data_IF_696119690761
#
_entry.id   IF_696119690761
#
_cell.length_a   1.000
_cell.length_b   1.000
_cell.length_c   1.000
_cell.angle_alpha   90.00
_cell.angle_beta   90.00
_cell.angle_gamma   90.00
#
_symmetry.space_group_name_H-M   'P 1'
#
loop_
_entity.id
_entity.type
_entity.pdbx_description
1 polymer ?
#
# COMPACT_ATOMS: atom_id res chain seq x y z
N UNK A 1 -27.23 -30.35 12.81
CA UNK A 1 -25.34 -30.16 12.21
C UNK A 1 -24.79 -30.93 12.82
N UNK A 2 -24.52 -31.62 12.30
CA UNK A 2 -23.15 -32.39 12.60
C UNK A 2 -22.06 -31.87 13.60
N UNK A 3 -21.49 -32.04 14.61
CA UNK A 3 -20.47 -31.54 14.97
C UNK A 3 -19.36 -32.29 14.72
N UNK A 4 -17.91 -32.25 13.88
CA UNK A 4 -17.27 -32.84 13.88
C UNK A 4 -16.44 -33.04 15.16
N UNK A 5 -16.46 -34.38 15.43
CA UNK A 5 -15.93 -35.08 16.44
C UNK A 5 -14.36 -34.95 15.89
N UNK A 6 -13.38 -34.60 16.80
CA UNK A 6 -11.69 -35.01 17.11
C UNK A 6 -11.20 -35.25 18.33
N UNK A 7 -10.16 -36.96 17.31
CA UNK A 7 -9.93 -37.62 18.80
C UNK A 7 -8.57 -36.50 19.36
N UNK A 8 -8.84 -36.69 20.82
CA UNK A 8 -7.61 -36.16 21.09
C UNK A 8 -6.68 -37.45 21.72
N UNK A 9 -5.47 -36.57 20.53
CA UNK A 9 -4.04 -37.65 20.85
C UNK A 9 -3.12 -37.33 21.58
N UNK A 10 -3.17 -37.29 22.66
CA UNK A 10 -1.88 -36.80 23.93
C UNK A 10 -0.69 -37.81 23.19
N UNK A 11 0.99 -36.79 23.11
CA UNK A 11 1.88 -37.06 22.54
C UNK A 11 2.48 -38.14 23.01
N UNK A 12 2.25 -38.70 24.54
CA UNK A 12 2.19 -40.24 25.23
C UNK A 12 1.04 -41.04 25.09
N UNK A 13 0.68 -41.89 24.18
CA UNK A 13 -0.55 -42.66 24.53
C UNK A 13 -0.61 -43.41 25.72
N UNK A 14 0.53 -43.51 26.89
CA UNK A 14 0.67 -44.12 28.26
C UNK A 14 0.84 -42.61 28.87
N UNK A 15 -0.03 -43.02 30.39
CA UNK A 15 1.03 -42.37 31.10
C UNK A 15 1.80 -42.89 32.20
N UNK A 16 3.17 -42.50 32.32
CA UNK A 16 4.11 -43.54 32.87
C UNK A 16 5.02 -42.64 34.10
N UNK A 17 5.31 -43.08 35.30
CA UNK A 17 6.20 -42.14 35.96
C UNK A 17 7.75 -41.90 35.60
N UNK A 18 8.48 -41.61 36.10
CA UNK A 18 9.87 -40.79 35.94
C UNK A 18 10.76 -42.47 35.48
N UNK A 19 10.02 -43.29 36.09
CA UNK A 19 10.95 -44.79 35.97
C UNK A 19 10.64 -45.25 34.27
N UNK A 20 9.60 -45.31 34.46
CA UNK A 20 8.98 -45.88 32.84
C UNK A 20 7.94 -46.96 33.31
N UNK A 21 7.41 -46.91 34.30
CA UNK A 21 6.25 -47.79 34.85
C UNK A 21 5.20 -47.02 35.04
N UNK A 22 4.27 -47.89 33.95
CA UNK A 22 2.85 -47.52 33.63
C UNK A 22 1.65 -46.78 35.05
N UNK A 23 1.40 -45.81 35.25
CA UNK A 23 0.32 -45.62 36.07
C UNK A 23 -0.66 -45.76 36.13
N UNK A 24 -1.07 -46.94 36.85
CA UNK A 24 -2.05 -47.43 37.10
C UNK A 24 -3.69 -46.70 37.73
N UNK A 25 -4.47 -46.57 36.95
CA UNK A 25 -5.45 -45.36 37.76
C UNK A 25 -5.05 -44.14 37.28
N UNK A 26 -4.30 -43.57 36.88
CA UNK A 26 -3.87 -42.10 36.37
C UNK A 26 -5.25 -41.50 35.65
N UNK A 27 -5.55 -39.93 35.87
CA UNK A 27 -7.00 -39.38 35.28
C UNK A 27 -6.92 -37.92 35.29
N UNK A 28 -7.70 -38.59 33.89
CA UNK A 28 -7.62 -37.05 32.91
C UNK A 28 -9.03 -36.14 33.03
N UNK A 29 -8.63 -34.97 33.10
CA UNK A 29 -10.12 -34.05 33.65
C UNK A 29 -10.26 -33.61 32.63
N UNK A 30 -11.17 -33.20 31.75
CA UNK A 30 -11.50 -32.26 30.80
C UNK A 30 -12.51 -31.10 31.54
N UNK A 31 -11.99 -29.63 30.87
CA UNK A 31 -12.77 -28.77 31.32
C UNK A 31 -13.38 -27.89 30.25
N UNK A 32 -13.89 -27.09 30.21
CA UNK A 32 -13.71 -26.04 29.24
C UNK A 32 -12.84 -24.65 29.32
N UNK A 33 -12.34 -24.84 28.10
CA UNK A 33 -11.39 -23.73 28.28
C UNK A 33 -11.18 -22.01 29.16
N UNK A 34 -10.20 -21.80 29.77
CA UNK A 34 -9.96 -20.92 30.79
C UNK A 34 -11.00 -20.81 31.53
N UNK A 35 -11.46 -21.97 31.78
CA UNK A 35 -12.40 -22.96 32.76
C UNK A 35 -12.39 -23.75 33.68
N UNK A 36 -12.71 -24.12 35.11
CA UNK A 36 -12.64 -25.70 35.99
C UNK A 36 -14.11 -25.90 35.57
N UNK A 37 -15.03 -25.69 35.25
CA UNK A 37 -16.39 -26.19 34.82
C UNK A 37 -16.16 -27.67 33.86
N UNK A 38 -16.40 -28.73 34.36
CA UNK A 38 -16.34 -30.40 33.32
C UNK A 38 -17.10 -29.94 32.14
N UNK A 39 -16.75 -30.48 30.55
CA UNK A 39 -17.26 -30.39 29.69
C UNK A 39 -16.72 -31.68 29.39
N UNK A 40 -18.21 -32.07 28.34
CA UNK A 40 -18.12 -33.66 28.11
C UNK A 40 -17.22 -34.06 26.96
N UNK A 41 -17.01 -35.27 27.12
CA UNK A 41 -15.90 -35.86 25.97
C UNK A 41 -16.73 -36.81 25.98
N UNK A 42 -16.40 -38.05 24.76
CA UNK A 42 -17.18 -39.41 24.23
C UNK A 42 -16.09 -40.09 23.57
N UNK A 43 -16.60 -41.49 24.08
CA UNK A 43 -15.99 -42.36 23.06
C UNK A 43 -15.49 -43.14 22.41
N UNK A 44 -17.06 -42.66 21.35
CA UNK A 44 -17.11 -42.83 20.01
C UNK A 44 -16.87 -41.45 19.27
N UNK A 45 -16.52 -41.34 17.85
CA UNK A 45 -16.72 -40.37 17.05
C UNK A 45 -17.93 -39.77 16.80
N UNK A 46 -19.03 -40.51 16.60
CA UNK A 46 -20.38 -40.28 17.02
C UNK A 46 -20.57 -39.42 17.89
N UNK A 47 -19.85 -38.85 19.02
CA UNK A 47 -20.27 -37.95 20.06
C UNK A 47 -21.91 -38.91 20.87
N UNK A 48 -22.32 -40.20 20.53
CA UNK A 48 -23.13 -40.88 21.10
C UNK A 48 -22.85 -41.51 22.87
N UNK A 49 -21.97 -41.74 22.84
CA UNK A 49 -21.46 -42.17 24.46
C UNK A 49 -20.43 -41.26 25.11
N UNK A 50 -21.46 -40.08 25.81
CA UNK A 50 -20.39 -39.46 27.24
C UNK A 50 -19.19 -40.45 27.30
N UNK A 51 -18.05 -40.21 27.98
CA UNK A 51 -16.55 -40.42 28.57
C UNK A 51 -17.51 -39.65 30.57
N UNK A 52 -17.11 -40.98 31.24
CA UNK A 52 -16.97 -40.36 32.50
C UNK A 52 -15.66 -39.20 32.48
N UNK A 53 -16.29 -37.93 33.67
CA UNK A 53 -15.10 -36.84 33.44
C UNK A 53 -14.94 -36.90 35.26
N UNK A 54 -13.27 -37.81 35.67
CA UNK A 54 -12.60 -37.92 34.83
C UNK A 54 -12.34 -39.08 33.94
N UNK A 55 -11.65 -39.01 32.54
CA UNK A 55 -11.17 -40.87 31.83
C UNK A 55 -9.98 -41.30 32.50
N UNK A 56 -10.30 -42.51 33.24
CA UNK A 56 -9.74 -43.13 34.06
C UNK A 56 -8.83 -43.95 33.03
N UNK A 57 -7.30 -44.11 33.32
CA UNK A 57 -6.75 -45.21 32.49
C UNK A 57 -6.65 -46.51 33.11
N UNK A 58 -6.83 -47.41 32.68
CA UNK A 58 -6.42 -48.81 32.43
C UNK A 58 -5.31 -49.39 33.51
N UNK A 59 -4.95 -50.70 34.10
CA UNK A 59 -3.81 -51.27 34.42
C UNK A 59 -2.42 -50.71 33.50
N UNK A 60 -2.19 -50.75 32.49
CA UNK A 60 -1.57 -50.48 31.34
C UNK A 60 -1.18 -49.07 31.42
N UNK A 61 -1.57 -48.43 32.18
CA UNK A 61 -1.75 -46.90 32.22
C UNK A 61 -2.02 -46.08 30.96
N UNK A 62 -3.02 -46.43 29.89
CA UNK A 62 -3.35 -46.31 28.85
C UNK A 62 -5.13 -45.47 29.14
N UNK A 63 -5.45 -44.60 28.61
CA UNK A 63 -6.69 -43.78 28.62
C UNK A 63 -7.16 -44.58 27.22
N UNK A 64 -8.58 -45.00 27.68
CA UNK A 64 -9.60 -45.24 26.41
C UNK A 64 -9.68 -43.97 25.39
N UNK A 65 -10.50 -44.43 24.13
CA UNK A 65 -10.95 -43.35 23.20
C UNK A 65 -11.72 -42.26 23.43
N UNK A 66 -10.65 -40.57 23.36
CA UNK A 66 -11.04 -39.47 23.66
C UNK A 66 -11.37 -38.87 22.46
N UNK A 67 -12.87 -38.78 22.72
CA UNK A 67 -13.41 -37.82 21.22
C UNK A 67 -14.10 -36.66 21.73
N UNK A 68 -13.45 -35.39 21.41
CA UNK A 68 -13.83 -33.69 21.62
C UNK A 68 -14.94 -33.26 20.72
N UNK A 69 -15.68 -32.73 21.27
CA UNK A 69 -16.39 -31.92 20.47
C UNK A 69 -15.93 -30.53 19.77
N UNK A 70 -15.77 -30.89 18.18
CA UNK A 70 -15.30 -29.81 17.45
C UNK A 70 -16.08 -29.04 17.91
N UNK A 71 -15.42 -27.68 18.03
CA UNK A 71 -15.68 -26.11 18.20
C UNK A 71 -15.66 -26.03 19.75
N UNK A 72 -15.51 -26.89 20.12
CA UNK A 72 -15.39 -26.42 21.68
C UNK A 72 -13.61 -26.45 22.07
N UNK A 73 -13.37 -25.42 22.64
CA UNK A 73 -12.16 -25.40 23.63
C UNK A 73 -12.28 -25.76 24.59
N UNK A 74 -11.33 -27.07 24.80
CA UNK A 74 -10.97 -27.91 26.20
C UNK A 74 -10.01 -27.25 26.93
N UNK A 75 -9.60 -27.43 28.61
CA UNK A 75 -8.95 -27.45 28.91
C UNK A 75 -8.98 -29.60 29.68
N UNK A 76 -7.10 -29.56 29.98
CA UNK A 76 -7.22 -30.60 30.09
C UNK A 76 -5.80 -30.64 31.22
N UNK A 77 -6.24 -31.81 32.05
CA UNK A 77 -5.32 -31.97 33.36
C UNK A 77 -5.34 -33.46 34.02
N UNK A 78 -3.68 -33.70 33.76
CA UNK A 78 -3.82 -34.89 34.30
C UNK A 78 -3.43 -35.01 35.59
N UNK A 79 -4.04 -35.85 36.30
CA UNK A 79 -3.77 -36.39 37.40
C UNK A 79 -3.20 -37.87 38.14
N UNK A 80 -2.09 -38.45 38.54
CA UNK A 80 -1.88 -39.69 39.29
C UNK A 80 -3.26 -40.01 40.09
N UNK A 81 -3.28 -41.32 40.27
CA UNK A 81 -4.21 -42.23 40.82
C UNK A 81 -4.47 -41.32 42.23
N UNK A 82 -3.34 -40.93 43.03
CA UNK A 82 -3.50 -40.58 44.53
C UNK A 82 -4.42 -38.53 44.09
N UNK A 83 -4.53 -38.14 42.61
CA UNK A 83 -4.90 -36.93 42.79
C UNK A 83 -3.70 -35.62 42.54
N UNK A 84 -2.60 -35.67 42.28
CA UNK A 84 -1.42 -34.78 42.29
C UNK A 84 -1.81 -34.47 40.41
N UNK A 85 -1.45 -33.16 40.32
CA UNK A 85 -1.12 -32.62 39.76
C UNK A 85 -0.03 -33.42 38.54
N UNK A 86 -0.08 -33.76 37.28
CA UNK A 86 1.40 -33.76 36.77
C UNK A 86 1.50 -32.73 35.31
N UNK A 87 0.45 -32.94 34.93
CA UNK A 87 0.21 -31.92 33.36
C UNK A 87 -1.05 -31.19 33.13
N UNK A 88 -0.90 -30.16 32.33
CA UNK A 88 -2.17 -29.41 32.46
C UNK A 88 -1.44 -28.75 30.89
N UNK A 89 -2.57 -28.67 30.41
CA UNK A 89 -2.73 -27.63 28.97
C UNK A 89 -4.05 -27.40 28.69
N UNK A 90 -4.15 -25.52 28.28
CA UNK A 90 -5.04 -25.50 28.25
C UNK A 90 -4.72 -24.06 26.87
N UNK A 91 -5.52 -23.87 25.62
CA UNK A 91 -6.59 -24.76 25.22
C UNK A 91 -6.14 -26.04 24.66
N UNK A 92 -7.11 -27.13 24.50
CA UNK A 92 -6.87 -28.68 23.84
C UNK A 92 -8.14 -28.59 22.80
N UNK A 93 -8.20 -29.29 21.87
CA UNK A 93 -9.16 -29.72 20.81
C UNK A 93 -10.25 -28.58 20.14
N UNK A 94 -9.79 -27.40 20.02
CA UNK A 94 -9.67 -26.34 19.14
C UNK A 94 -9.29 -26.66 17.45
N UNK A 95 -8.76 -27.81 17.74
CA UNK A 95 -8.98 -28.76 16.25
C UNK A 95 -10.34 -29.51 15.58
N UNK A 96 -11.61 -28.94 15.44
CA UNK A 96 -12.39 -28.76 14.46
C UNK A 96 -12.80 -27.88 13.63
N UNK A 97 -11.75 -27.85 12.46
CA UNK A 97 -11.92 -27.14 11.39
C UNK A 97 -12.24 -25.98 11.09
N UNK A 98 -11.58 -24.67 12.32
CA UNK A 98 -11.42 -23.67 12.36
C UNK A 98 -10.26 -23.53 12.08
N UNK A 99 -9.38 -22.48 11.72
CA UNK A 99 -8.00 -21.66 10.96
C UNK A 99 -7.85 -21.16 12.04
N UNK A 100 -7.93 -21.65 13.02
CA UNK A 100 -7.50 -20.57 14.52
C UNK A 100 -6.49 -20.62 15.48
N UNK A 101 -6.50 -22.50 15.33
CA UNK A 101 -5.97 -23.23 17.09
C UNK A 101 -4.87 -22.67 17.49
N UNK A 102 -3.90 -21.61 16.88
CA UNK A 102 -2.97 -20.89 17.71
C UNK A 102 -2.59 -19.54 16.65
N UNK A 103 -3.32 -18.95 16.09
CA UNK A 103 -3.62 -17.57 15.69
C UNK A 103 -4.43 -17.03 16.69
N UNK A 104 -3.79 -15.44 17.42
CA UNK A 104 -4.49 -14.71 18.58
C UNK A 104 -5.37 -14.06 17.63
N UNK A 105 -6.33 -13.83 18.48
CA UNK A 105 -7.71 -12.63 17.95
C UNK A 105 -6.76 -11.73 17.61
N UNK A 106 -7.28 -10.81 16.15
CA UNK A 106 -6.98 -9.57 15.74
C UNK A 106 -5.63 -10.25 14.50
N UNK A 107 -5.36 -11.64 14.42
CA UNK A 107 -4.13 -11.67 13.65
C UNK A 107 -5.27 -11.04 12.30
N UNK A 108 -4.39 -10.30 11.00
CA UNK A 108 -5.02 -10.21 9.98
C UNK A 108 -4.05 -11.29 8.76
N UNK A 109 -4.66 -11.99 8.02
CA UNK A 109 -4.06 -12.81 7.00
C UNK A 109 -4.58 -12.64 5.80
N UNK A 110 -3.58 -13.03 5.08
CA UNK A 110 -3.91 -12.56 3.19
C UNK A 110 -4.67 -14.04 2.85
N UNK A 111 -5.83 -14.02 2.40
CA UNK A 111 -6.97 -14.99 1.96
C UNK A 111 -7.27 -15.12 0.49
N UNK A 112 -7.09 -16.43 0.00
CA UNK A 112 -7.48 -16.21 -1.80
C UNK A 112 -8.76 -16.69 -1.86
N UNK A 113 -9.72 -17.10 -0.55
CA UNK A 113 -11.12 -17.31 -1.08
C UNK A 113 -12.37 -15.97 -1.06
N UNK A 114 -12.99 -16.10 -1.65
CA UNK A 114 -14.07 -14.92 -1.50
C UNK A 114 -14.86 -14.60 -0.89
N UNK A 115 -15.23 -15.71 0.82
CA UNK A 115 -15.98 -15.45 1.37
C UNK A 115 -14.97 -15.88 2.69
N UNK A 116 -15.55 -14.98 3.96
CA UNK A 116 -14.58 -15.75 5.05
C UNK A 116 -14.78 -16.52 5.83
N UNK A 117 -14.19 -17.65 6.15
CA UNK A 117 -14.51 -18.81 6.66
C UNK A 117 -15.18 -18.73 8.13
N UNK A 118 -15.80 -19.58 8.87
CA UNK A 118 -16.14 -19.39 10.22
C UNK A 118 -14.89 -19.14 11.35
N UNK A 119 -15.18 -17.99 12.11
CA UNK A 119 -14.24 -17.53 12.92
C UNK A 119 -13.38 -16.77 12.32
N UNK A 120 -13.77 -16.00 11.21
CA UNK A 120 -13.11 -15.08 10.58
C UNK A 120 -14.20 -14.29 10.28
N UNK A 121 -13.51 -12.59 9.71
CA UNK A 121 -14.31 -11.56 9.10
C UNK A 121 -13.29 -11.05 7.99
N UNK A 122 -13.88 -10.56 6.90
CA UNK A 122 -12.90 -9.73 5.81
C UNK A 122 -12.81 -8.00 6.31
N UNK A 123 -11.93 -7.90 6.24
CA UNK A 123 -11.31 -6.56 6.74
C UNK A 123 -11.78 -5.34 5.42
N UNK A 124 -12.83 -5.46 5.32
CA UNK A 124 -14.06 -4.17 4.47
C UNK A 124 -14.40 -2.85 5.37
N UNK A 125 -13.71 -2.70 6.71
CA UNK A 125 -14.63 -1.35 6.89
C UNK A 125 -15.74 -1.30 7.99
N UNK A 126 -16.37 -2.73 7.92
CA UNK A 126 -17.71 -3.20 8.28
C UNK A 126 -17.84 -2.33 9.93
N UNK A 127 -18.98 -2.40 10.63
CA UNK A 127 -18.98 -2.51 12.02
C UNK A 127 -19.78 -3.67 12.62
N UNK A 128 -19.04 -4.41 13.59
CA UNK A 128 -19.29 -5.73 13.89
C UNK A 128 -19.97 -5.29 15.68
N UNK A 129 -20.44 -6.75 16.10
CA UNK A 129 -21.22 -6.21 17.22
C UNK A 129 -19.99 -6.57 18.35
N UNK A 130 -19.91 -5.89 19.31
CA UNK A 130 -18.92 -5.92 20.60
C UNK A 130 -19.70 -7.16 21.53
N UNK A 131 -20.67 -7.32 21.38
CA UNK A 131 -21.25 -8.46 22.35
C UNK A 131 -21.10 -10.00 21.66
N UNK A 132 -21.30 -9.77 20.15
CA UNK A 132 -20.74 -11.13 19.74
C UNK A 132 -19.27 -11.44 19.77
N UNK A 133 -18.30 -10.01 19.16
CA UNK A 133 -17.14 -10.05 18.78
C UNK A 133 -15.86 -9.65 20.40
N UNK A 134 -16.38 -9.82 21.50
CA UNK A 134 -16.18 -9.36 22.05
C UNK A 134 -14.57 -9.27 22.88
N UNK A 135 -13.85 -10.72 22.29
CA UNK A 135 -12.62 -10.79 22.32
C UNK A 135 -11.92 -10.15 20.96
N UNK A 136 -11.98 -9.72 19.94
CA UNK A 136 -11.80 -8.92 18.89
C UNK A 136 -12.28 -7.42 19.27
N UNK A 137 -13.17 -6.99 19.84
CA UNK A 137 -13.29 -5.84 20.20
C UNK A 137 -12.14 -5.55 21.93
N UNK A 138 -11.90 -6.33 22.21
CA UNK A 138 -10.92 -6.41 23.32
C UNK A 138 -9.63 -6.01 23.14
N UNK A 139 -8.98 -6.12 21.58
CA UNK A 139 -7.59 -6.19 20.93
C UNK A 139 -7.90 -4.64 20.08
N UNK A 140 -9.11 -4.59 19.02
CA UNK A 140 -9.42 -3.34 18.51
C UNK A 140 -9.68 -1.82 19.35
N UNK A 141 -10.48 -2.09 19.83
CA UNK A 141 -11.21 -1.28 20.79
C UNK A 141 -12.11 -0.40 19.83
N UNK A 142 -11.90 0.64 19.69
CA UNK A 142 -12.63 1.79 18.75
C UNK A 142 -11.47 2.57 17.56
N UNK A 143 -10.44 1.85 17.53
CA UNK A 143 -9.34 2.12 16.98
C UNK A 143 -9.50 2.41 15.30
N UNK A 144 -10.74 1.45 14.47
CA UNK A 144 -11.05 1.67 13.21
C UNK A 144 -12.35 1.99 12.84
N UNK A 145 -12.76 2.76 14.36
CA UNK A 145 -14.02 3.51 14.17
C UNK A 145 -14.69 2.69 15.40
N UNK A 146 -15.39 4.10 16.13
CA UNK A 146 -16.08 3.49 17.37
C UNK A 146 -17.46 2.91 17.08
N UNK A 147 -18.28 2.93 15.72
CA UNK A 147 -19.39 1.65 15.33
C UNK A 147 -20.48 3.04 15.37
N UNK A 148 -21.32 2.72 16.19
CA UNK A 148 -22.39 3.45 16.86
C UNK A 148 -22.14 4.25 18.16
N UNK A 149 -20.87 4.05 18.74
CA UNK A 149 -20.23 4.32 19.72
C UNK A 149 -21.11 3.39 21.42
N UNK A 150 -21.89 2.73 20.94
CA UNK A 150 -22.29 1.95 22.08
C UNK A 150 -22.43 0.23 21.84
N UNK A 151 -22.77 -0.35 20.57
CA UNK A 151 -22.94 -1.86 20.38
C UNK A 151 -22.08 -2.58 19.44
N UNK A 152 -21.79 -1.40 18.37
CA UNK A 152 -20.88 -1.81 17.66
C UNK A 152 -19.87 -1.02 17.33
N UNK A 153 -18.59 -1.66 16.61
CA UNK A 153 -16.85 -1.15 16.37
C UNK A 153 -16.80 -1.57 15.30
N UNK A 154 -15.80 -0.41 14.81
CA UNK A 154 -15.53 -0.47 13.42
C UNK A 154 -14.40 -2.05 13.23
N UNK A 155 -14.11 -2.52 12.02
CA UNK A 155 -12.76 -3.05 11.74
C UNK A 155 -12.13 -2.25 10.54
N UNK A 156 -10.39 -2.85 10.74
CA UNK A 156 -9.85 -2.34 9.34
C UNK A 156 -10.48 -3.09 7.88
N UNK A 157 -10.47 -1.20 7.27
CA UNK A 157 -10.61 -1.54 5.67
C UNK A 157 -9.31 -1.55 5.15
N UNK A 158 -9.03 -2.49 4.45
CA UNK A 158 -7.89 -3.04 3.64
C UNK A 158 -7.76 -3.22 2.41
N UNK A 159 -8.75 -2.63 1.79
CA UNK A 159 -9.21 -2.96 0.18
C UNK A 159 -8.30 -1.71 -0.68
N UNK A 160 -7.90 -2.50 -1.43
CA UNK A 160 -6.54 -1.33 -2.01
C UNK A 160 -5.43 -0.83 -0.81
N UNK A 161 -5.32 -1.40 0.06
CA UNK A 161 -4.70 -0.46 0.65
C UNK A 161 -3.23 -1.45 0.81
N UNK A 162 -1.81 -0.90 1.32
CA UNK A 162 -0.63 -1.78 1.70
C UNK A 162 -0.40 -1.01 3.14
N UNK A 163 0.19 -2.59 3.86
CA UNK A 163 0.30 -1.85 5.43
C UNK A 163 1.57 -1.95 5.52
N UNK A 164 1.73 -1.64 6.58
CA UNK A 164 3.55 -1.38 7.10
C UNK A 164 2.96 -1.61 8.19
N UNK A 165 4.54 -1.70 9.30
CA UNK A 165 4.44 -2.13 10.88
C UNK A 165 4.57 -0.77 11.27
N UNK A 166 4.10 -0.51 12.53
CA UNK A 166 4.19 0.52 13.52
C UNK A 166 5.68 1.09 13.61
N UNK A 167 6.25 2.17 13.37
CA UNK A 167 7.59 2.84 12.77
C UNK A 167 8.26 2.32 14.52
N UNK A 168 7.71 2.60 15.74
CA UNK A 168 7.54 2.31 16.88
C UNK A 168 7.61 1.13 17.40
N UNK A 169 6.53 0.32 16.85
CA UNK A 169 6.52 -1.22 17.81
C UNK A 169 6.72 -0.96 19.22
N UNK A 170 6.02 0.25 19.72
CA UNK A 170 6.55 0.34 21.42
C UNK A 170 7.58 0.57 21.77
N UNK A 171 8.65 0.88 21.02
CA UNK A 171 9.69 1.31 21.20
C UNK A 171 10.10 3.21 20.78
N UNK A 172 11.23 3.35 20.66
CA UNK A 172 11.38 4.44 19.70
C UNK A 172 11.34 4.56 18.26
N UNK A 173 10.85 5.54 17.38
CA UNK A 173 10.41 5.58 16.02
C UNK A 173 11.89 5.07 15.69
N UNK A 174 11.93 4.25 13.81
CA UNK A 174 13.00 4.53 13.26
C UNK A 174 12.72 5.14 12.31
N UNK A 175 11.95 6.19 12.17
CA UNK A 175 11.66 7.27 11.33
C UNK A 175 11.64 7.14 9.52
N UNK A 176 11.48 5.54 9.42
CA UNK A 176 10.84 4.92 8.02
C UNK A 176 9.86 5.17 7.29
N UNK A 177 8.77 5.60 8.05
CA UNK A 177 7.22 6.25 7.38
C UNK A 177 7.00 7.50 8.18
N UNK A 178 7.36 8.75 7.86
CA UNK A 178 7.04 9.85 8.67
C UNK A 178 6.24 10.37 7.90
N UNK A 179 5.21 11.50 8.92
CA UNK A 179 4.34 12.66 8.49
C UNK A 179 5.31 13.30 7.39
N UNK A 180 6.79 13.83 7.37
CA UNK A 180 7.43 14.47 6.44
C UNK A 180 7.14 13.67 5.09
N UNK A 181 6.85 13.85 3.96
CA UNK A 181 6.87 13.27 2.88
C UNK A 181 5.72 11.76 2.79
N UNK A 182 5.18 11.54 3.86
CA UNK A 182 4.42 10.60 3.46
C UNK A 182 3.03 11.40 3.71
N UNK A 183 2.50 11.90 4.43
CA UNK A 183 1.27 12.51 5.40
C UNK A 183 0.45 11.84 6.27
N UNK A 184 1.65 11.01 6.60
CA UNK A 184 0.97 9.66 7.36
C UNK A 184 1.58 9.86 8.93
N UNK A 185 0.91 9.27 9.98
CA UNK A 185 1.58 9.30 11.20
C UNK A 185 2.23 7.54 11.36
N UNK A 186 3.58 7.52 10.99
CA UNK A 186 4.01 5.58 11.06
C UNK A 186 4.28 5.77 12.80
N UNK A 187 4.26 5.90 13.58
CA UNK A 187 4.11 5.88 15.08
C UNK A 187 2.63 5.30 15.79
N UNK A 188 1.88 5.72 15.04
CA UNK A 188 0.40 5.71 15.77
C UNK A 188 -0.31 4.34 15.09
N UNK A 189 -0.64 3.44 15.61
CA UNK A 189 -1.35 2.69 14.85
C UNK A 189 -2.76 2.86 14.49
N UNK A 190 -2.93 2.00 13.22
CA UNK A 190 -4.03 2.87 12.67
C UNK A 190 -4.05 3.61 11.92
N UNK A 191 -3.34 4.66 12.03
CA UNK A 191 -2.86 5.83 10.96
C UNK A 191 -3.16 5.45 9.38
N UNK A 192 -4.10 6.04 9.02
CA UNK A 192 -4.35 6.24 7.50
C UNK A 192 -3.91 7.07 6.44
N UNK A 193 -3.79 6.99 4.92
CA UNK A 193 -3.55 8.35 4.59
C UNK A 193 -2.43 7.63 3.59
N UNK A 194 -1.66 8.47 2.19
CA UNK A 194 -1.27 8.38 1.11
C UNK A 194 -2.15 8.96 0.04
N UNK A 195 -2.22 8.86 -1.14
CA UNK A 195 -2.84 9.66 -2.35
C UNK A 195 -3.04 8.39 -3.82
N UNK A 196 -4.08 8.39 -3.88
CA UNK A 196 -4.07 7.85 -5.61
C UNK A 196 -3.62 8.25 -6.69
N UNK A 197 -3.11 9.50 -6.14
CA UNK A 197 -2.24 10.24 -7.61
C UNK A 197 -1.11 10.89 -7.02
N UNK A 198 -0.12 10.53 -8.06
CA UNK A 198 1.45 11.19 -8.08
C UNK A 198 1.54 11.96 -7.84
N UNK A 199 2.43 12.69 -6.96
CA UNK A 199 2.38 14.50 -6.94
C UNK A 199 2.83 15.04 -8.11
N UNK A 200 2.28 15.59 -8.56
CA UNK A 200 3.14 16.80 -9.59
C UNK A 200 4.11 17.56 -9.02
N UNK A 201 5.02 17.21 -10.26
CA UNK A 201 6.50 17.54 -9.82
C UNK A 201 6.70 18.46 -11.09
N UNK A 202 7.78 19.55 -11.23
CA UNK A 202 8.29 20.28 -12.37
C UNK A 202 9.91 19.66 -12.93
N UNK A 203 10.18 20.21 -14.10
CA UNK A 203 11.17 19.94 -14.34
C UNK A 203 11.70 21.42 -14.99
N UNK A 204 12.82 21.58 -14.60
CA UNK A 204 13.40 22.92 -14.97
C UNK A 204 14.28 22.79 -15.85
N UNK A 205 14.29 23.81 -17.30
CA UNK A 205 15.37 23.83 -18.54
C UNK A 205 15.70 24.73 -18.52
N UNK A 206 17.04 24.79 -18.25
CA UNK A 206 18.29 25.77 -18.13
C UNK A 206 18.51 26.32 -19.44
N UNK A 207 18.12 27.49 -20.57
CA UNK A 207 18.73 28.09 -21.55
C UNK A 207 19.76 28.82 -20.98
N UNK A 208 21.43 28.90 -21.70
CA UNK A 208 22.44 29.70 -20.94
C UNK A 208 22.27 31.23 -21.92
N UNK A 209 21.45 30.95 -22.72
CA UNK A 209 21.28 31.81 -23.69
C UNK A 209 22.05 31.88 -24.93
N UNK A 210 21.79 32.60 -26.35
CA UNK A 210 22.73 32.79 -27.47
C UNK A 210 22.60 33.86 -28.16
N UNK A 211 23.72 33.87 -28.84
CA UNK A 211 23.26 35.72 -29.47
C UNK A 211 23.26 35.75 -31.02
N UNK A 212 22.67 36.88 -31.66
CA UNK A 212 21.83 36.72 -33.58
C UNK A 212 23.14 37.51 -33.66
N UNK A 213 23.68 36.92 -35.18
CA UNK A 213 24.82 38.15 -35.61
C UNK A 213 23.68 38.43 -36.72
N UNK A 214 23.91 39.74 -37.13
CA UNK A 214 23.35 40.65 -38.04
C UNK A 214 24.14 40.48 -39.44
N UNK A 215 24.07 40.72 -40.23
CA UNK A 215 25.30 41.09 -40.96
C UNK A 215 24.91 41.91 -42.14
N UNK A 216 25.20 42.92 -42.55
CA UNK A 216 24.85 43.68 -43.70
C UNK A 216 25.75 43.96 -44.30
N UNK A 217 26.35 43.85 -45.73
CA UNK A 217 26.95 43.46 -46.54
C UNK A 217 27.17 45.06 -47.27
N UNK A 218 26.72 45.69 -46.86
CA UNK A 218 26.83 47.08 -47.25
C UNK A 218 25.79 47.49 -47.94
N UNK A 219 25.32 48.51 -48.65
CA UNK A 219 24.93 48.85 -49.82
C UNK A 219 24.67 50.68 -50.42
N UNK A 220 24.59 50.81 -51.98
CA UNK A 220 24.88 52.48 -51.99
C UNK A 220 24.08 52.51 -53.29
N UNK A 221 23.96 53.93 -53.52
CA UNK A 221 22.63 54.25 -54.28
C UNK A 221 23.65 54.98 -55.47
N UNK A 222 22.75 55.11 -56.62
CA UNK A 222 23.60 55.76 -57.55
C UNK A 222 22.85 56.51 -58.82
N UNK A 223 22.81 57.32 -59.34
CA UNK A 223 22.01 58.73 -60.32
C UNK A 223 21.41 57.20 -61.05
N UNK A 224 20.12 57.80 -61.28
CA UNK A 224 19.64 56.69 -63.22
C UNK A 224 19.87 57.19 -64.09
N UNK A 225 20.94 57.18 -65.41
CA UNK A 225 20.72 58.08 -66.73
C UNK A 225 20.04 57.08 -67.08
N UNK A 226 19.05 57.80 -67.99
CA UNK A 226 18.23 57.44 -69.19
C UNK A 226 19.60 58.09 -70.46
N UNK A 227 19.92 57.15 -71.28
CA UNK A 227 20.86 57.73 -72.70
C UNK A 227 20.75 59.23 -73.07
N UNK A 228 21.79 59.79 -72.14
CA UNK A 228 21.91 61.24 -72.77
C UNK A 228 22.49 62.31 -72.37
N UNK A 229 23.11 62.50 -71.17
CA UNK A 229 23.12 63.51 -70.28
C UNK A 229 24.21 62.72 -69.48
N UNK A 230 25.26 62.68 -69.35
CA UNK A 230 26.42 62.08 -68.24
C UNK A 230 27.18 63.73 -67.66
N UNK A 231 26.57 63.29 -66.15
CA UNK A 231 26.81 64.14 -65.32
C UNK A 231 28.59 64.51 -64.97
N UNK A 232 29.37 64.75 -64.79
CA UNK A 232 30.88 64.28 -64.65
C UNK A 232 29.90 64.07 -62.30
N UNK A 233 30.69 63.57 -62.12
CA UNK A 233 30.62 63.10 -60.65
C UNK A 233 31.54 63.57 -59.73
N UNK A 234 31.32 64.54 -59.65
CA UNK A 234 32.22 65.22 -58.77
C UNK A 234 31.11 66.22 -57.32
N UNK A 235 31.38 66.03 -56.50
CA UNK A 235 30.59 66.06 -55.13
C UNK A 235 30.24 67.66 -54.77
N UNK A 236 29.33 67.83 -55.28
CA UNK A 236 28.38 69.54 -54.41
C UNK A 236 29.08 70.81 -55.07
N UNK A 237 28.65 70.89 -56.81
CA UNK A 237 29.23 72.39 -57.08
C UNK A 237 27.71 72.40 -58.10
N UNK A 238 26.81 73.38 -58.06
CA UNK A 238 25.59 73.86 -58.79
C UNK A 238 26.57 73.82 -60.54
N UNK A 239 25.83 73.24 -61.24
CA UNK A 239 25.62 73.19 -62.79
C UNK A 239 25.53 74.49 -63.36
N UNK A 240 26.17 75.54 -63.71
CA UNK A 240 26.13 76.29 -64.64
C UNK A 240 26.25 76.06 -65.74
N UNK A 241 24.99 75.89 -66.70
CA UNK A 241 25.14 75.59 -67.84
C UNK A 241 24.73 76.45 -68.46
N UNK A 242 25.72 77.50 -69.31
CA UNK A 242 25.52 78.75 -70.08
C UNK A 242 25.69 78.42 -71.79
N UNK A 243 24.50 78.14 -72.28
CA UNK A 243 24.13 78.07 -73.94
C UNK A 243 24.19 79.27 -74.05
N UNK A 244 25.34 79.36 -75.12
CA UNK A 244 25.65 79.98 -76.02
C UNK A 244 23.72 81.12 -76.29
N UNK A 245 23.47 82.01 -76.26
CA UNK A 245 22.43 82.58 -76.26
C UNK A 245 22.01 83.49 -75.14
N UNK A 246 22.43 83.54 -74.17
CA UNK A 246 22.33 84.37 -72.97
C UNK A 246 20.95 84.42 -72.07
N UNK A 247 20.34 83.57 -71.89
CA UNK A 247 18.93 83.53 -71.08
C UNK A 247 18.69 82.54 -70.09
N UNK A 248 18.87 83.00 -69.13
CA UNK A 248 19.13 81.82 -67.49
C UNK A 248 17.47 81.28 -67.69
N UNK A 249 17.75 79.96 -67.97
CA UNK A 249 16.57 79.35 -68.29
C UNK A 249 16.66 78.46 -66.65
N UNK A 250 16.24 78.50 -65.15
CA UNK A 250 16.63 77.76 -64.47
C UNK A 250 16.05 76.16 -64.85
N UNK A 251 16.61 75.51 -65.76
CA UNK A 251 16.43 73.61 -65.92
C UNK A 251 16.41 73.38 -64.06
N UNK A 252 16.04 73.02 -62.91
CA UNK A 252 16.32 72.68 -62.27
C UNK A 252 15.84 70.95 -62.24
N UNK A 253 17.41 70.38 -62.72
CA UNK A 253 17.38 69.07 -62.76
C UNK A 253 17.03 67.87 -61.42
N UNK A 254 16.39 67.22 -61.16
CA UNK A 254 15.84 66.76 -60.39
C UNK A 254 16.48 65.54 -60.46
N UNK A 255 17.63 65.06 -59.66
CA UNK A 255 18.13 63.58 -59.28
C UNK A 255 17.26 63.08 -59.02
N UNK A 256 16.99 62.09 -59.87
CA UNK A 256 16.22 60.80 -58.90
C UNK A 256 17.58 59.72 -58.81
N UNK A 257 17.46 59.55 -57.09
CA UNK A 257 18.27 58.69 -56.85
C UNK A 257 17.66 57.03 -56.78
N UNK A 258 18.29 56.19 -57.24
CA UNK A 258 17.04 55.08 -57.38
C UNK A 258 17.52 54.09 -56.02
N UNK A 259 15.79 53.40 -55.73
CA UNK A 259 15.94 53.11 -54.18
C UNK A 259 16.85 51.26 -54.29
N UNK A 260 18.21 51.12 -53.36
CA UNK A 260 18.71 50.26 -53.32
C UNK A 260 18.43 49.32 -51.87
N UNK A 261 18.00 48.47 -51.93
CA UNK A 261 17.52 47.53 -51.01
C UNK A 261 19.38 46.65 -50.54
N UNK A 262 19.37 47.06 -49.07
CA UNK A 262 19.97 46.51 -48.84
C UNK A 262 20.17 44.71 -48.64
N UNK A 263 20.85 43.89 -48.46
CA UNK A 263 20.65 42.08 -48.55
C UNK A 263 20.78 41.72 -47.24
N UNK A 264 20.28 42.70 -46.15
CA UNK A 264 20.33 42.38 -44.58
C UNK A 264 20.08 41.16 -44.14
N UNK A 265 20.96 40.43 -44.07
CA UNK A 265 20.74 38.91 -43.35
C UNK A 265 20.93 38.74 -41.97
N UNK A 266 19.62 38.52 -41.23
CA UNK A 266 19.73 38.01 -39.38
C UNK A 266 20.33 36.22 -40.56
N UNK A 267 21.35 36.02 -39.35
CA UNK A 267 21.50 34.72 -39.39
C UNK A 267 20.94 34.14 -37.63
N UNK A 268 19.99 33.39 -37.83
CA UNK A 268 19.21 32.49 -37.11
C UNK A 268 20.12 31.98 -36.18
N UNK A 269 21.01 32.44 -34.76
CA UNK A 269 21.23 31.14 -34.02
C UNK A 269 19.84 30.37 -32.97
N UNK A 270 19.68 29.46 -33.64
CA UNK A 270 18.71 28.91 -32.70
C UNK A 270 19.71 27.83 -30.99
N UNK A 271 19.09 27.95 -30.20
CA UNK A 271 19.44 27.22 -28.75
C UNK A 271 19.84 25.85 -29.13
N UNK A 272 19.16 25.13 -30.23
CA UNK A 272 19.01 24.24 -29.86
C UNK A 272 18.18 23.08 -29.13
N UNK A 273 17.60 23.94 -28.07
CA UNK A 273 17.05 22.91 -27.29
C UNK A 273 15.76 22.78 -27.46
N UNK A 274 15.65 21.48 -27.92
CA UNK A 274 14.21 20.95 -28.12
C UNK A 274 13.79 20.18 -27.28
N UNK A 275 12.91 20.68 -26.04
CA UNK A 275 12.20 20.01 -24.88
C UNK A 275 10.84 19.26 -25.47
N UNK A 276 11.15 18.23 -26.25
CA UNK A 276 10.07 17.23 -26.40
C UNK A 276 9.56 16.57 -25.28
N UNK A 277 8.07 17.29 -24.79
CA UNK A 277 7.39 16.30 -23.57
C UNK A 277 7.33 14.95 -24.29
N UNK A 278 8.29 14.41 -24.18
CA UNK A 278 7.92 12.78 -24.30
C UNK A 278 6.90 11.64 -23.56
N UNK A 279 6.66 12.55 -22.32
CA UNK A 279 6.27 11.98 -21.39
C UNK A 279 4.78 12.46 -21.00
N UNK A 280 3.58 11.67 -22.08
CA UNK A 280 2.38 12.60 -21.59
C UNK A 280 1.52 10.99 -21.19
N UNK A 281 1.84 10.80 -19.65
CA UNK A 281 0.95 9.53 -19.22
C UNK A 281 1.59 10.25 -17.59
N UNK A 282 0.40 8.99 -17.04
CA UNK A 282 0.74 9.12 -15.59
C UNK A 282 1.74 8.12 -15.19
N UNK A 283 2.68 8.45 -14.46
CA UNK A 283 3.87 7.25 -13.88
C UNK A 283 3.38 6.46 -13.27
N UNK A 284 3.48 5.22 -14.15
CA UNK A 284 2.76 4.01 -13.39
C UNK A 284 3.93 3.35 -12.40
N UNK A 285 4.15 3.31 -11.05
CA UNK A 285 5.36 3.11 -9.96
C UNK A 285 4.65 1.82 -9.47
N UNK A 286 3.46 0.93 -9.47
CA UNK A 286 2.97 0.22 -8.67
C UNK A 286 4.07 -1.34 -9.22
N UNK A 287 4.72 -1.99 -8.39
CA UNK A 287 5.19 -3.40 -8.43
C UNK A 287 4.01 -4.45 -9.24
N UNK A 288 4.72 -4.90 -9.70
CA UNK A 288 3.42 -6.08 -9.94
C UNK A 288 2.71 -6.62 -8.85
N UNK A 289 1.41 -7.33 -8.32
CA UNK A 289 0.74 -7.02 -7.40
C UNK A 289 -0.61 -8.32 -7.52
N UNK A 290 -0.53 -9.13 -6.90
CA UNK A 290 -1.72 -9.50 -6.68
C UNK A 290 -2.99 -9.33 -5.62
N UNK A 291 -4.15 -9.44 -5.50
CA UNK A 291 -5.08 -8.75 -5.04
C UNK A 291 -5.36 -9.66 -4.15
N UNK A 292 -5.05 -10.15 -2.87
CA UNK A 292 -6.04 -11.24 -1.91
C UNK A 292 -7.62 -11.14 -1.44
N UNK A 293 -7.85 -11.45 -0.41
CA UNK A 293 -9.09 -10.57 0.60
C UNK A 293 -7.96 -10.66 1.66
N UNK A 294 -8.21 -9.95 2.50
CA UNK A 294 -7.91 -9.54 3.88
C UNK A 294 -8.77 -10.44 5.05
N UNK A 295 -8.42 -11.12 5.95
CA UNK A 295 -9.07 -11.31 6.96
C UNK A 295 -8.80 -11.12 8.19
N UNK A 296 -9.55 -11.46 9.32
CA UNK A 296 -9.31 -10.97 10.37
C UNK A 296 -9.82 -12.04 11.63
N UNK A 297 -8.73 -12.81 12.25
CA UNK A 297 -9.81 -13.96 12.89
C UNK A 297 -10.06 -12.85 14.71
N UNK A 298 -11.54 -13.57 14.52
CA UNK A 298 -12.19 -12.65 15.31
C UNK A 298 -12.54 -14.00 16.83
N UNK A 299 -12.00 -14.89 16.47
CA UNK A 299 -12.32 -16.21 18.00
C UNK A 299 -13.30 -16.64 17.69
N UNK A 300 -14.52 -16.38 17.12
CA UNK A 300 -15.97 -16.93 17.58
C UNK A 300 -16.18 -17.89 15.92
N UNK A 301 -15.96 -18.65 16.18
CA UNK A 301 -16.97 -19.90 15.37
C UNK A 301 -18.32 -20.05 15.31
N UNK A 302 -18.35 -19.48 13.81
CA UNK A 302 -20.32 -19.42 13.94
C UNK A 302 -20.95 -20.24 13.85
#
# INVERSE_FOLDING_TARGET
MAYSAARFVWPNSFSVDATGVPRAGARLFFYQGGSTMPLATYADAGLTVANPNPVVADASGQFGNVFLMGGAAYAVMLCDAAGNQIWTMDPVGAAGGDAGGGVPVGAIVDYAGAVAPAGWLLCCGQSVSRTVYAALFGVLGTLYGAGDGATNFGLPDLRGRATFGVDNMGGAAANLVTMAGSNVNGVQLGAVGGSQSAAAHTHDVTDPGHTHALTDPGHGHGPNHGSGFVVPQGSGGEMDAVFAGGGDVEEKATAQTATATTGLAATSATTGLTIVSAGSGDSQNMPPAMMLNRIIFAGVGG
#
